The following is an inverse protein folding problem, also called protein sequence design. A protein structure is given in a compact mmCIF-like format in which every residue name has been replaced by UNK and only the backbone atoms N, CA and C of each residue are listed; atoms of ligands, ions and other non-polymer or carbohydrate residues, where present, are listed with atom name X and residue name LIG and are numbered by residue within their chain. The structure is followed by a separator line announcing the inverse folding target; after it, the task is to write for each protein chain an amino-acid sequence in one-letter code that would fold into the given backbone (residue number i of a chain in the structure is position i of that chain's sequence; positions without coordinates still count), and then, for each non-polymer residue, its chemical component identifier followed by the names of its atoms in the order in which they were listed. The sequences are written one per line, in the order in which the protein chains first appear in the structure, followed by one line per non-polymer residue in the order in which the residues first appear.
data_IF_979535889930
#
_entry.id   IF_979535889930
#
_cell.length_a   1.000
_cell.length_b   1.000
_cell.length_c   1.000
_cell.angle_alpha   90.00
_cell.angle_beta   90.00
_cell.angle_gamma   90.00
#
_symmetry.space_group_name_H-M   'P 1'
#
loop_
_entity.id
_entity.type
_entity.pdbx_description
1 polymer ?
#
# COMPACT_ATOMS: atom_id res chain seq x y z
N UNK A 1 1.25 3.40 -28.50
CA UNK A 1 0.58 3.12 -27.33
C UNK A 1 0.42 4.35 -26.23
N UNK A 2 -0.82 4.50 -26.46
CA UNK A 2 -1.18 6.00 -25.56
C UNK A 2 -2.48 5.75 -24.73
N UNK A 3 -2.42 5.03 -23.81
CA UNK A 3 -3.24 4.72 -22.38
C UNK A 3 -3.06 6.33 -21.66
N UNK A 4 -4.41 6.85 -21.51
CA UNK A 4 -4.00 7.73 -20.44
C UNK A 4 -3.43 7.64 -19.28
N UNK A 5 -2.78 8.39 -18.13
CA UNK A 5 -2.07 7.91 -17.15
C UNK A 5 -2.65 6.48 -16.42
N UNK A 6 -4.25 7.15 -16.57
CA UNK A 6 -5.18 6.49 -15.66
C UNK A 6 -5.90 4.98 -15.69
N UNK A 7 -5.58 4.70 -17.27
CA UNK A 7 -5.41 3.10 -17.42
C UNK A 7 -4.53 2.79 -17.22
N UNK A 8 -2.93 3.03 -17.81
CA UNK A 8 -1.90 2.50 -16.88
C UNK A 8 -2.27 1.93 -15.58
N UNK A 9 -2.09 3.15 -15.02
CA UNK A 9 -2.43 2.79 -13.33
C UNK A 9 -3.31 1.81 -12.98
N UNK A 10 -4.38 1.51 -13.59
CA UNK A 10 -5.49 0.38 -13.36
C UNK A 10 -4.88 -0.46 -13.75
N UNK A 11 -4.64 -0.60 -14.95
CA UNK A 11 -4.04 -1.85 -15.58
C UNK A 11 -2.95 -2.81 -14.48
N UNK A 12 -2.19 -1.71 -13.89
CA UNK A 12 -1.13 -1.66 -12.81
C UNK A 12 -1.82 -2.64 -11.50
N UNK A 13 -2.65 -1.94 -11.59
CA UNK A 13 -3.64 -2.52 -10.16
C UNK A 13 -4.05 -3.83 -10.66
N UNK A 14 -4.84 -4.08 -11.57
CA UNK A 14 -4.90 -5.03 -12.04
C UNK A 14 -4.37 -6.01 -12.06
N UNK A 15 -3.25 -6.06 -12.94
CA UNK A 15 -2.42 -7.09 -12.82
C UNK A 15 -1.61 -7.50 -11.71
N UNK A 16 -1.39 -6.54 -10.77
CA UNK A 16 -1.02 -6.48 -9.24
C UNK A 16 -0.79 -8.20 -8.52
N UNK A 17 -0.01 -8.80 -7.97
CA UNK A 17 -0.70 -9.35 -6.97
C UNK A 17 -1.19 -9.14 -5.65
N UNK A 18 0.05 -7.81 -5.15
CA UNK A 18 -0.14 -7.68 -3.85
C UNK A 18 0.58 -6.26 -4.27
N UNK A 19 -0.69 -4.84 -3.61
CA UNK A 19 -0.54 -3.68 -3.54
C UNK A 19 -0.14 -3.55 -1.87
N UNK A 20 1.35 -2.58 -2.20
CA UNK A 20 2.34 -1.89 -0.93
C UNK A 20 1.70 -0.90 -1.10
N UNK A 21 1.11 -0.34 0.61
CA UNK A 21 0.95 0.96 0.63
C UNK A 21 1.43 1.69 1.48
N UNK A 22 2.38 2.73 1.26
CA UNK A 22 3.63 3.20 1.82
C UNK A 22 3.09 4.41 2.74
N UNK A 23 2.48 4.21 4.02
CA UNK A 23 1.64 4.84 4.89
C UNK A 23 2.57 6.27 5.43
N UNK A 24 1.98 7.65 4.76
CA UNK A 24 2.75 8.83 5.72
C UNK A 24 1.56 9.53 5.05
N UNK A 25 1.56 11.08 5.76
CA UNK A 25 0.53 12.27 5.51
C UNK A 25 0.95 12.63 4.12
N UNK A 26 1.94 12.29 3.23
CA UNK A 26 1.75 12.78 2.39
C UNK A 26 1.25 11.70 0.87
N UNK A 27 1.19 10.40 1.32
CA UNK A 27 0.53 9.73 0.83
C UNK A 27 -1.16 9.88 0.87
N UNK A 28 -1.54 9.99 2.42
CA UNK A 28 -2.75 10.15 2.72
C UNK A 28 -3.56 11.66 1.60
N UNK A 29 -2.54 12.44 1.53
CA UNK A 29 -3.11 14.01 0.87
C UNK A 29 -2.46 13.72 -0.75
N UNK A 30 -2.22 12.71 -1.54
CA UNK A 30 -2.06 12.33 -2.91
C UNK A 30 -3.56 11.96 -3.67
N UNK A 31 -4.28 12.99 -4.52
CA UNK A 31 -5.67 12.14 -5.03
C UNK A 31 -5.14 11.16 -5.69
N UNK A 32 -4.33 10.76 -6.39
CA UNK A 32 -3.63 9.48 -6.81
C UNK A 32 -3.51 8.06 -5.86
N UNK A 33 -2.83 8.88 -4.93
CA UNK A 33 -2.33 7.93 -3.74
C UNK A 33 -4.10 7.07 -3.51
N UNK A 34 -4.74 7.79 -3.21
CA UNK A 34 -6.08 7.67 -2.72
C UNK A 34 -6.97 6.77 -3.96
N UNK A 35 -7.13 7.14 -4.75
CA UNK A 35 -7.87 6.96 -6.28
C UNK A 35 -6.83 4.92 -6.21
N UNK A 36 -5.70 5.07 -6.35
CA UNK A 36 -5.35 3.83 -6.38
C UNK A 36 -5.65 2.59 -5.43
N UNK A 37 -5.52 3.20 -4.27
CA UNK A 37 -6.06 2.60 -2.49
C UNK A 37 -7.44 2.19 -2.98
N UNK A 38 -8.04 2.84 -3.23
CA UNK A 38 -9.57 2.83 -3.21
C UNK A 38 -10.11 1.58 -4.06
N UNK A 39 -9.43 1.79 -5.32
CA UNK A 39 -9.17 0.98 -6.71
C UNK A 39 -8.88 -0.42 -6.27
N UNK A 40 -7.95 -0.22 -5.81
CA UNK A 40 -7.22 -1.60 -5.32
C UNK A 40 -8.02 -2.08 -3.87
N UNK A 41 -8.91 -1.56 -2.94
CA UNK A 41 -9.51 -1.89 -2.27
C UNK A 41 -10.92 -2.58 -2.90
N UNK A 42 -11.40 -1.77 -3.59
CA UNK A 42 -12.64 -2.49 -4.22
C UNK A 42 -12.13 -3.49 -5.12
N UNK A 43 -11.21 -3.87 -5.49
CA UNK A 43 -10.66 -5.47 -6.69
C UNK A 43 -10.27 -6.61 -5.39
N UNK A 44 -10.59 -6.11 -4.40
CA UNK A 44 -10.59 -6.89 -3.08
C UNK A 44 -8.87 -7.35 -3.26
N UNK A 45 -8.17 -6.53 -3.60
CA UNK A 45 -6.43 -7.15 -3.70
C UNK A 45 -5.78 -6.95 -2.30
N UNK A 46 -5.16 -7.95 -2.35
CA UNK A 46 -3.97 -8.07 -1.24
C UNK A 46 -3.01 -6.86 -1.18
N UNK A 47 -3.71 -5.82 0.30
CA UNK A 47 -2.90 -4.92 0.60
C UNK A 47 -2.12 -5.27 1.72
N UNK A 48 -0.78 -4.78 1.21
CA UNK A 48 0.19 -5.06 2.46
C UNK A 48 0.76 -3.44 2.57
N UNK A 49 0.17 -2.97 4.37
CA UNK A 49 0.85 -1.39 4.55
C UNK A 49 2.29 -1.49 5.32
N UNK A 50 2.36 -0.30 5.08
CA UNK A 50 3.70 -0.21 5.04
C UNK A 50 3.89 0.99 5.99
N UNK A 51 4.38 1.37 7.34
CA UNK A 51 4.77 2.70 7.81
C UNK A 51 5.90 3.18 7.27
N UNK A 52 5.88 4.09 7.10
CA UNK A 52 7.44 5.19 5.91
C UNK A 52 7.42 6.55 7.02
N UNK A 53 6.29 7.11 7.61
CA UNK A 53 6.65 7.87 8.53
C UNK A 53 6.27 7.73 10.10
N UNK A 54 7.37 8.41 10.90
CA UNK A 54 7.42 8.26 12.30
C UNK A 54 6.52 8.45 12.89
N UNK A 55 5.43 8.03 14.12
CA UNK A 55 4.19 8.17 14.89
C UNK A 55 3.14 8.44 13.64
N UNK A 56 3.35 8.23 12.77
CA UNK A 56 2.41 8.36 11.77
C UNK A 56 1.11 7.08 12.42
N UNK A 57 -0.55 7.90 12.27
CA UNK A 57 -1.49 6.70 12.41
C UNK A 57 -2.48 7.63 11.37
N UNK A 58 -3.08 6.18 10.21
CA UNK A 58 -3.90 6.54 9.74
C UNK A 58 -4.93 6.53 10.19
N UNK A 59 -6.09 7.59 9.70
CA UNK A 59 -7.26 8.14 10.28
C UNK A 59 -8.07 8.20 8.84
N UNK A 60 -9.33 8.24 8.80
CA UNK A 60 -10.28 8.66 7.65
C UNK A 60 -10.14 7.86 6.57
N UNK A 61 -10.36 7.73 5.13
CA UNK A 61 -10.49 7.15 4.50
C UNK A 61 -9.70 6.10 4.15
N UNK A 62 -7.94 6.59 4.38
CA UNK A 62 -6.86 5.38 4.88
C UNK A 62 -7.04 4.37 6.11
N UNK A 63 -7.65 5.20 7.34
CA UNK A 63 -7.85 3.93 8.23
C UNK A 63 -9.11 3.19 8.03
N UNK A 64 -9.70 3.09 6.96
CA UNK A 64 -11.02 2.47 6.41
C UNK A 64 -10.65 1.50 5.71
N UNK A 65 -9.42 1.84 4.87
CA UNK A 65 -9.19 0.44 3.75
C UNK A 65 -8.26 0.03 4.38
N UNK A 66 -7.46 0.06 5.12
CA UNK A 66 -6.32 -0.38 6.05
C UNK A 66 -6.96 -1.27 7.14
N UNK A 67 -8.18 -0.49 8.08
CA UNK A 67 -8.60 -1.52 8.96
C UNK A 67 -8.04 -1.91 10.16
N UNK A 68 -8.04 -2.86 10.39
CA UNK A 68 -7.23 -3.88 11.53
C UNK A 68 -5.78 -4.70 10.97
N UNK A 69 -5.26 -4.58 9.73
CA UNK A 69 -4.57 -5.33 9.06
C UNK A 69 -3.26 -4.82 9.52
N UNK A 70 -2.03 -5.59 9.55
CA UNK A 70 -0.86 -5.61 10.69
C UNK A 70 0.09 -4.91 9.39
N UNK A 71 1.10 -4.23 9.91
CA UNK A 71 1.76 -3.27 9.47
C UNK A 71 2.99 -3.03 9.58
N UNK A 72 4.29 -3.11 8.53
CA UNK A 72 5.72 -3.08 9.00
C UNK A 72 5.96 -1.74 9.39
N UNK A 73 6.67 -1.83 10.07
CA UNK A 73 6.77 -0.32 10.66
C UNK A 73 8.70 -0.27 10.50
N UNK A 74 9.09 -0.01 8.84
CA UNK A 74 10.14 0.77 8.26
C UNK A 74 10.96 2.52 9.25
N UNK A 75 9.99 2.61 9.97
CA UNK A 75 10.82 4.20 11.02
C UNK A 75 11.33 3.49 12.30
N UNK A 76 11.33 1.97 12.50
CA UNK A 76 11.96 1.18 13.89
C UNK A 76 12.58 0.44 12.74
N UNK A 77 13.96 -0.27 13.95
CA UNK A 77 14.82 -1.41 13.40
C UNK A 77 15.78 -0.67 12.47
N UNK A 78 16.50 -1.10 11.37
CA UNK A 78 17.31 -1.13 10.46
C UNK A 78 16.80 -1.74 9.23
N UNK A 79 16.84 -0.77 7.98
CA UNK A 79 16.24 -1.19 6.51
C UNK A 79 15.68 -2.30 6.28
N UNK A 80 17.57 -3.20 6.31
CA UNK A 80 17.22 -4.64 5.65
C UNK A 80 16.63 -5.62 6.70
N UNK A 81 16.31 -5.56 8.06
CA UNK A 81 15.42 -6.72 8.67
C UNK A 81 14.13 -5.98 8.34
N UNK A 82 13.73 -4.56 8.40
CA UNK A 82 12.19 -4.58 7.62
C UNK A 82 12.11 -5.00 6.36
N UNK A 83 12.75 -4.62 5.35
CA UNK A 83 13.18 -5.58 3.90
C UNK A 83 12.28 -7.28 3.70
N UNK A 84 13.76 -7.80 4.60
CA UNK A 84 13.40 -8.90 5.07
C UNK A 84 11.59 -9.32 5.60
N UNK A 85 11.17 -9.11 6.12
CA UNK A 85 9.90 -8.96 6.60
C UNK A 85 8.90 -8.70 5.71
N UNK A 86 9.37 -7.66 4.98
CA UNK A 86 8.61 -7.51 3.62
C UNK A 86 8.66 -8.14 2.39
N UNK A 87 9.71 -8.67 1.83
CA UNK A 87 9.63 -9.77 1.36
C UNK A 87 9.26 -11.10 1.86
N UNK A 88 9.40 -11.57 2.90
CA UNK A 88 8.17 -12.89 3.57
C UNK A 88 6.79 -12.39 3.62
N UNK A 89 6.50 -11.24 3.74
CA UNK A 89 4.93 -11.02 3.54
C UNK A 89 4.35 -10.85 2.56
N UNK A 90 5.18 -10.58 1.10
CA UNK A 90 4.97 -10.43 0.09
C UNK A 90 4.92 -11.86 -0.67
N UNK A 91 5.55 -13.25 -0.56
CA UNK A 91 5.71 -14.36 -0.51
C UNK A 91 4.57 -15.33 0.02
N UNK A 92 4.05 -14.75 1.46
CA UNK A 92 3.14 -15.53 1.44
C UNK A 92 1.29 -14.74 1.26
N UNK A 93 1.86 -13.35 0.97
CA UNK A 93 0.13 -12.95 0.26
C UNK A 93 -0.03 -13.44 -1.06
N UNK A 94 1.14 -13.98 -1.77
CA UNK A 94 0.93 -14.32 -3.46
C UNK A 94 0.30 -15.44 -4.16
N UNK A 95 -0.52 -16.35 -2.64
CA UNK A 95 -1.29 -17.82 -2.51
C UNK A 95 -2.66 -17.71 -3.86
#
# INVERSE_FOLDING_TARGET
MHGSTLDCMAHAIEQASVIIVCMSEKYKQSPNCQSEAEYAYRLKKPILPVLLQSKYKPDGWLGIILGTKLYIDFTKNDFDSNYKKLVKEIEATKN
#
